data_IF_745793038861
#
_entry.id   IF_745793038861
#
_cell.length_a   1.000
_cell.length_b   1.000
_cell.length_c   1.000
_cell.angle_alpha   90.00
_cell.angle_beta   90.00
_cell.angle_gamma   90.00
#
_symmetry.space_group_name_H-M   'P 1'
#
loop_
_entity.id
_entity.type
_entity.pdbx_description
1 polymer ?
#
# COMPACT_ATOMS: atom_id res chain seq x y z
N UNK A 1 -21.36 -28.89 2.29
CA UNK A 1 -20.74 -27.36 2.37
C UNK A 1 -21.24 -26.78 1.47
N UNK A 2 -21.99 -25.85 1.97
CA UNK A 2 -22.69 -24.25 1.05
C UNK A 2 -21.18 -23.95 -0.07
N UNK A 3 -22.02 -23.75 -1.49
CA UNK A 3 -20.73 -23.45 -2.39
C UNK A 3 -19.89 -21.88 -2.21
N UNK A 4 -19.03 -21.64 -1.77
CA UNK A 4 -18.06 -20.43 -1.24
C UNK A 4 -17.46 -20.23 -2.56
N UNK A 5 -17.40 -19.03 -2.65
CA UNK A 5 -16.28 -18.37 -4.23
C UNK A 5 -15.19 -18.51 -3.64
N UNK A 6 -14.44 -18.19 -2.20
CA UNK A 6 -13.50 -18.49 -1.83
C UNK A 6 -13.72 -19.39 -0.20
N UNK A 7 -11.93 -19.98 0.18
CA UNK A 7 -11.68 -20.54 1.15
C UNK A 7 -12.82 -20.43 2.39
N UNK A 8 -13.11 -21.71 2.93
CA UNK A 8 -14.00 -21.59 4.72
C UNK A 8 -12.95 -20.75 5.35
N UNK A 9 -13.40 -20.37 6.72
CA UNK A 9 -12.60 -19.94 7.65
C UNK A 9 -11.50 -20.52 8.09
N UNK A 10 -11.72 -21.45 8.37
CA UNK A 10 -10.88 -22.42 8.53
C UNK A 10 -9.61 -23.04 7.48
N UNK A 11 -9.88 -23.15 6.59
CA UNK A 11 -8.37 -23.06 5.93
C UNK A 11 -7.90 -21.46 4.94
N UNK A 12 -8.83 -20.33 5.47
CA UNK A 12 -8.12 -19.22 5.31
C UNK A 12 -7.60 -18.99 6.09
N UNK A 13 -7.37 -19.22 7.51
CA UNK A 13 -6.56 -18.88 9.02
C UNK A 13 -5.61 -20.00 8.35
N UNK A 14 -5.21 -21.01 7.34
CA UNK A 14 -3.77 -21.57 7.52
C UNK A 14 -3.43 -21.38 6.14
N UNK A 15 -4.04 -20.81 5.21
CA UNK A 15 -2.99 -20.23 3.50
C UNK A 15 -2.22 -19.73 3.85
N UNK A 16 -1.15 -20.06 3.01
CA UNK A 16 0.47 -19.06 2.89
C UNK A 16 0.37 -18.32 1.55
N UNK A 17 -0.79 -18.50 1.25
CA UNK A 17 -0.47 -18.03 -0.65
C UNK A 17 0.11 -18.61 -1.62
N UNK A 18 -0.16 -19.05 -3.08
CA UNK A 18 0.39 -19.73 -3.96
C UNK A 18 1.08 -18.94 -4.82
N UNK A 19 1.08 -17.78 -5.29
CA UNK A 19 2.01 -16.72 -5.73
C UNK A 19 3.53 -17.02 -5.71
N UNK A 20 4.57 -17.41 -6.64
CA UNK A 20 5.73 -17.57 -6.15
C UNK A 20 6.71 -16.35 -5.48
N UNK A 21 7.32 -17.23 -5.03
CA UNK A 21 8.37 -15.56 -4.28
C UNK A 21 9.90 -16.20 -5.31
N UNK A 22 10.00 -14.84 -5.39
CA UNK A 22 11.70 -14.70 -6.35
C UNK A 22 12.66 -15.38 -5.06
N UNK A 23 13.75 -15.96 -5.86
CA UNK A 23 14.20 -16.62 -5.23
C UNK A 23 15.30 -15.64 -4.20
N UNK A 24 16.21 -14.08 -5.34
CA UNK A 24 16.86 -13.49 -4.81
C UNK A 24 15.52 -11.73 -4.18
N UNK A 25 14.24 -12.07 -3.77
CA UNK A 25 13.43 -11.64 -3.44
C UNK A 25 13.75 -10.09 -2.17
N UNK A 26 14.35 -10.73 -1.60
CA UNK A 26 15.14 -10.25 -0.54
C UNK A 26 16.82 -9.16 -0.67
N UNK A 27 17.32 -9.68 -1.35
CA UNK A 27 18.54 -9.14 -2.03
C UNK A 27 17.93 -7.71 -3.19
N UNK A 28 16.54 -7.97 -4.08
CA UNK A 28 16.20 -7.26 -4.28
C UNK A 28 15.31 -5.90 -3.84
N UNK A 29 14.94 -6.09 -3.08
CA UNK A 29 14.22 -5.43 -2.12
C UNK A 29 15.41 -4.45 -1.01
N UNK A 30 16.56 -4.90 -0.68
CA UNK A 30 17.22 -4.79 0.56
C UNK A 30 18.44 -3.19 -0.89
N UNK A 31 18.15 -3.42 -2.26
CA UNK A 31 18.92 -2.65 -3.25
C UNK A 31 17.96 -1.89 -3.13
N UNK A 32 16.99 -1.98 -3.59
CA UNK A 32 15.84 -0.87 -3.28
C UNK A 32 15.85 0.07 -2.61
N UNK A 33 15.98 -0.04 -1.31
CA UNK A 33 16.20 0.51 0.18
C UNK A 33 17.35 1.19 0.15
N UNK A 34 18.40 0.44 -0.34
CA UNK A 34 19.90 1.40 -0.37
C UNK A 34 19.68 2.03 -1.61
N UNK A 35 19.00 1.83 -2.87
CA UNK A 35 18.49 3.59 -3.87
C UNK A 35 18.07 4.56 -3.33
N UNK A 36 16.87 4.15 -2.23
CA UNK A 36 16.17 4.96 -1.70
C UNK A 36 17.11 6.27 -0.38
N UNK A 37 17.98 5.36 -0.08
CA UNK A 37 18.79 5.96 1.05
C UNK A 37 20.03 6.94 0.54
N UNK A 38 20.48 6.49 -0.90
CA UNK A 38 21.10 7.36 -1.80
C UNK A 38 20.99 8.55 -2.37
N UNK A 39 18.88 8.65 -2.28
CA UNK A 39 18.98 9.53 -3.19
C UNK A 39 18.92 10.65 -2.07
N UNK A 40 18.89 11.71 -2.79
CA UNK A 40 18.41 13.13 -2.15
C UNK A 40 17.30 13.64 -3.01
N UNK A 41 15.73 13.56 -1.53
CA UNK A 41 14.98 13.99 -2.15
C UNK A 41 14.52 14.96 -2.62
N UNK A 42 15.24 16.51 -2.46
CA UNK A 42 15.12 17.53 -3.03
C UNK A 42 13.46 17.74 -2.55
N UNK A 43 13.17 17.95 -0.88
CA UNK A 43 11.69 17.83 -0.16
C UNK A 43 11.63 19.62 -0.69
N UNK A 44 10.12 19.66 -1.00
CA UNK A 44 9.77 21.24 -1.42
C UNK A 44 8.43 21.09 -0.54
N UNK A 45 8.01 22.07 0.32
CA UNK A 45 6.59 22.42 1.23
C UNK A 45 6.27 23.47 0.21
N UNK A 46 5.33 23.21 -0.64
CA UNK A 46 4.27 24.31 -0.92
C UNK A 46 2.99 24.55 -0.38
N UNK A 47 2.62 25.75 0.44
CA UNK A 47 1.03 25.77 1.08
C UNK A 47 0.11 25.70 0.39
N UNK A 48 -0.68 24.80 0.74
CA UNK A 48 -2.59 24.30 -0.26
C UNK A 48 -3.25 25.43 0.04
N UNK A 49 -4.26 25.55 -0.92
CA UNK A 49 -5.27 26.84 -1.12
C UNK A 49 -6.57 26.24 0.71
N UNK A 50 -5.94 25.31 0.89
CA UNK A 50 -6.78 24.68 1.80
C UNK A 50 -6.47 25.35 3.05
N UNK A 51 -7.10 26.14 3.99
CA UNK A 51 -6.64 27.09 5.28
C UNK A 51 -7.77 26.25 6.34
N UNK A 52 -6.84 26.01 7.21
CA UNK A 52 -7.87 25.61 8.91
C UNK A 52 -7.02 26.34 9.96
N UNK A 53 -7.87 26.57 10.97
CA UNK A 53 -7.28 27.36 12.63
C UNK A 53 -6.51 26.23 12.74
N UNK A 54 -6.25 25.00 12.58
CA UNK A 54 -5.67 23.81 13.34
C UNK A 54 -5.06 23.19 12.82
N UNK A 55 -4.79 23.48 11.34
CA UNK A 55 -3.50 22.57 10.94
C UNK A 55 -2.50 23.33 9.72
N UNK A 56 -1.98 23.74 9.44
CA UNK A 56 -1.14 23.81 8.29
C UNK A 56 -0.89 23.02 7.27
N UNK A 57 -1.38 23.60 6.49
CA UNK A 57 -1.93 22.43 5.25
C UNK A 57 -0.55 22.70 3.79
N UNK A 58 0.13 21.66 3.45
CA UNK A 58 1.23 21.62 2.39
C UNK A 58 0.63 20.73 1.19
N UNK A 59 1.21 21.11 0.56
CA UNK A 59 1.08 19.87 -0.94
C UNK A 59 3.28 19.41 -0.59
N UNK A 60 3.55 18.45 0.18
CA UNK A 60 4.75 18.29 0.25
C UNK A 60 5.03 17.47 -1.17
N UNK A 61 6.55 17.46 -1.77
CA UNK A 61 7.19 16.89 -3.01
C UNK A 61 8.28 16.62 -2.57
N UNK A 62 8.83 15.75 -2.92
CA UNK A 62 9.89 14.74 -3.14
C UNK A 62 10.14 14.08 -4.30
N UNK A 63 11.43 13.42 -4.24
CA UNK A 63 11.82 12.84 -5.91
C UNK A 63 12.47 11.49 -5.57
N UNK A 64 11.46 10.63 -6.03
CA UNK A 64 11.68 8.96 -5.93
C UNK A 64 12.56 8.46 -6.86
N UNK A 65 12.64 7.15 -6.65
CA UNK A 65 13.31 6.28 -7.87
C UNK A 65 12.72 6.81 -8.80
N UNK A 66 13.84 6.42 -9.91
CA UNK A 66 13.48 6.98 -11.26
C UNK A 66 13.55 8.78 -11.87
N UNK A 67 13.30 8.84 -10.34
CA UNK A 67 13.69 10.67 -10.83
C UNK A 67 12.08 10.94 -11.10
N UNK A 68 11.45 10.50 -10.48
CA UNK A 68 9.78 11.31 -10.44
C UNK A 68 9.39 11.55 -9.47
N UNK A 69 8.58 13.08 -9.64
CA UNK A 69 8.47 14.06 -8.46
C UNK A 69 6.95 13.87 -8.24
N UNK A 70 7.17 13.04 -6.85
CA UNK A 70 6.23 12.60 -5.93
C UNK A 70 5.78 13.38 -4.90
N UNK A 71 3.75 13.23 -5.23
CA UNK A 71 3.11 14.43 -4.04
C UNK A 71 2.52 13.25 -3.25
N UNK A 72 2.34 14.29 -1.72
CA UNK A 72 1.52 14.16 -0.81
C UNK A 72 1.51 15.56 -0.40
N UNK A 73 -0.03 15.11 0.04
CA UNK A 73 -0.64 15.75 1.33
C UNK A 73 0.25 15.82 2.54
N UNK A 74 0.18 17.24 3.08
CA UNK A 74 0.82 16.88 4.68
C UNK A 74 0.35 18.14 5.18
N UNK A 75 -0.58 17.70 6.45
CA UNK A 75 -1.22 18.61 7.57
C UNK A 75 -0.10 18.78 8.83
N UNK A 76 0.00 19.93 8.90
CA UNK A 76 0.36 19.67 10.57
C UNK A 76 -0.04 20.12 11.41
N UNK A 77 -0.12 20.18 12.55
CA UNK A 77 -0.73 20.56 14.07
C UNK A 77 -0.24 21.70 14.28
N UNK A 78 -1.19 23.38 14.31
CA UNK A 78 -0.41 24.52 14.76
C UNK A 78 -0.40 24.86 15.97
N UNK A 79 -0.68 23.97 16.87
CA UNK A 79 -0.36 24.11 18.21
C UNK A 79 0.42 22.82 18.49
N UNK A 80 1.83 22.28 18.71
CA UNK A 80 2.31 21.55 19.47
C UNK A 80 3.30 22.13 20.44
N UNK A 81 3.98 21.23 21.45
CA UNK A 81 4.96 22.12 22.20
C UNK A 81 6.41 21.15 22.00
N UNK A 82 6.32 20.16 21.23
CA UNK A 82 7.64 18.85 21.09
C UNK A 82 6.58 17.93 20.12
N UNK A 83 7.97 16.92 19.38
CA UNK A 83 7.64 15.78 18.85
C UNK A 83 6.46 15.05 19.41
N UNK A 84 5.55 15.00 18.15
CA UNK A 84 4.21 14.46 17.97
C UNK A 84 3.79 12.57 17.26
N UNK A 85 3.28 12.53 17.31
CA UNK A 85 2.91 11.48 16.09
C UNK A 85 2.67 11.47 14.90
N UNK A 86 2.65 10.43 13.69
CA UNK A 86 2.31 11.02 12.19
C UNK A 86 1.49 9.74 11.87
N UNK A 87 0.17 10.08 11.45
CA UNK A 87 0.04 8.79 10.27
C UNK A 87 0.19 9.40 9.02
N UNK A 88 0.56 8.09 8.25
CA UNK A 88 0.67 7.78 7.17
C UNK A 88 -0.43 7.36 6.21
N UNK A 89 -1.22 8.07 5.07
CA UNK A 89 -2.62 8.03 4.50
C UNK A 89 -2.52 6.96 3.39
N UNK A 90 -2.65 6.22 2.51
CA UNK A 90 -2.66 5.65 1.34
C UNK A 90 -4.37 5.32 0.62
N UNK A 91 -4.05 5.61 -0.82
CA UNK A 91 -5.00 5.59 -1.56
C UNK A 91 -5.62 4.67 -2.58
N UNK A 92 -7.28 4.33 -2.20
CA UNK A 92 -7.28 2.88 -3.40
C UNK A 92 -7.20 2.88 -4.68
N UNK A 93 -7.03 2.15 -5.47
CA UNK A 93 -6.45 2.11 -7.12
C UNK A 93 -7.07 2.93 -8.02
N UNK A 94 -6.19 3.66 -9.07
CA UNK A 94 -6.70 4.89 -9.35
C UNK A 94 -7.31 6.32 -9.13
N UNK A 95 -7.26 6.52 -7.76
CA UNK A 95 -7.66 7.43 -7.26
C UNK A 95 -6.62 8.15 -6.53
N UNK A 96 -7.22 9.26 -5.68
CA UNK A 96 -6.11 10.21 -5.33
C UNK A 96 -6.34 10.27 -3.25
N UNK A 97 -4.85 10.84 -2.77
CA UNK A 97 -5.12 11.24 -1.49
C UNK A 97 -6.62 11.57 -0.52
N UNK A 98 -8.00 12.08 -1.16
CA UNK A 98 -9.01 12.66 -1.30
C UNK A 98 -8.78 13.85 -0.27
N UNK A 99 -9.95 14.18 0.60
CA UNK A 99 -10.04 15.08 0.57
C UNK A 99 -9.07 16.02 2.11
N UNK A 100 -8.74 17.12 1.82
CA UNK A 100 -8.30 17.43 3.56
C UNK A 100 -8.93 17.65 4.46
N UNK A 101 -10.23 17.81 4.84
CA UNK A 101 -11.33 18.37 5.67
C UNK A 101 -11.23 16.46 6.78
N UNK A 102 -10.73 15.18 5.57
CA UNK A 102 -10.71 13.41 6.20
C UNK A 102 -9.89 13.74 7.29
N UNK A 103 -8.92 13.79 7.40
CA UNK A 103 -7.14 14.10 8.01
C UNK A 103 -7.92 14.75 9.08
N UNK A 104 -8.17 15.92 9.24
CA UNK A 104 -8.41 16.67 10.55
C UNK A 104 -8.69 15.95 11.69
N UNK A 105 -9.00 15.00 11.78
CA UNK A 105 -9.39 14.43 13.14
C UNK A 105 -8.32 13.62 13.72
N UNK A 106 -7.26 13.26 12.54
CA UNK A 106 -6.26 13.48 13.48
C UNK A 106 -5.37 14.39 13.76
N UNK A 107 -5.74 15.48 13.07
CA UNK A 107 -4.69 16.63 13.42
C UNK A 107 -5.44 17.53 14.64
N UNK A 108 -6.38 17.16 14.79
CA UNK A 108 -7.67 17.47 16.18
C UNK A 108 -6.53 16.77 17.61
N UNK A 109 -5.81 15.44 17.09
CA UNK A 109 -5.34 14.94 18.40
C UNK A 109 -4.02 15.49 18.24
N UNK A 110 -3.44 16.03 17.57
CA UNK A 110 -2.15 16.70 17.42
C UNK A 110 -0.99 16.08 16.55
N UNK A 111 -1.32 15.53 15.62
CA UNK A 111 -0.98 14.53 14.92
C UNK A 111 -0.35 14.87 13.77
N UNK A 112 0.99 14.98 12.97
CA UNK A 112 1.24 14.82 11.63
C UNK A 112 0.54 13.87 10.69
N UNK A 113 -0.09 14.71 9.40
CA UNK A 113 -1.11 13.46 8.33
C UNK A 113 -0.22 13.54 6.99
N UNK A 114 0.33 12.71 6.87
CA UNK A 114 0.88 12.47 5.41
C UNK A 114 -0.22 11.41 4.45
N UNK A 115 -0.52 12.01 3.33
CA UNK A 115 -1.70 11.12 1.78
C UNK A 115 -0.92 11.25 1.08
N UNK A 116 -0.24 10.26 0.52
CA UNK A 116 0.90 9.99 -0.88
C UNK A 116 -0.58 9.79 -1.81
N UNK A 117 -0.12 10.69 -2.67
CA UNK A 117 -0.83 10.29 -4.19
C UNK A 117 0.16 9.58 -4.73
N UNK A 118 -0.18 8.39 -5.29
CA UNK A 118 0.62 7.39 -6.54
C UNK A 118 0.96 7.69 -7.88
N UNK A 119 1.94 7.55 -7.84
CA UNK A 119 2.23 7.96 -9.23
C UNK A 119 1.15 7.39 -10.38
N UNK A 120 1.43 8.35 -11.42
CA UNK A 120 0.25 8.49 -12.90
C UNK A 120 -1.33 7.98 -12.11
N UNK A 121 -2.04 7.91 -10.91
CA UNK A 121 -3.50 7.96 -10.50
C UNK A 121 -3.96 9.48 -10.56
N UNK A 122 -4.42 9.47 -9.91
CA UNK A 122 -5.66 10.87 -9.52
C UNK A 122 -5.32 11.71 -9.12
N UNK A 123 -4.09 11.58 -8.70
CA UNK A 123 -3.29 12.51 -7.89
C UNK A 123 -2.45 13.47 -8.51
N UNK A 124 -1.41 13.91 -7.89
CA UNK A 124 -0.42 14.75 -8.27
C UNK A 124 1.16 14.39 -9.08
N UNK A 125 0.77 13.16 -8.16
CA UNK A 125 2.33 12.32 -8.74
C UNK A 125 2.41 11.97 -9.90
N UNK A 126 3.74 12.49 -10.29
CA UNK A 126 3.87 11.84 -11.70
C UNK A 126 4.70 10.13 -11.89
N UNK A 127 4.37 9.69 -13.03
CA UNK A 127 4.53 8.99 -13.41
C UNK A 127 5.54 8.85 -14.64
N UNK A 128 7.16 8.97 -14.38
CA UNK A 128 7.90 9.37 -15.96
C UNK A 128 7.91 8.07 -16.47
N UNK A 129 7.31 7.15 -16.95
CA UNK A 129 7.67 6.07 -17.23
C UNK A 129 8.91 5.52 -17.70
N UNK A 130 9.35 5.50 -18.99
CA UNK A 130 10.80 4.81 -19.11
C UNK A 130 11.11 3.08 -19.02
N UNK A 131 9.63 2.67 -19.39
CA UNK A 131 9.38 1.07 -19.46
C UNK A 131 9.06 0.86 -20.51
N UNK A 132 9.71 -0.89 -20.90
CA UNK A 132 9.08 -1.63 -22.38
C UNK A 132 7.77 -1.67 -21.96
N UNK A 133 7.29 -2.42 -22.93
CA UNK A 133 6.13 -3.31 -22.73
C UNK A 133 4.60 -2.24 -23.06
N UNK A 134 3.79 -2.65 -22.37
CA UNK A 134 2.22 -2.21 -22.22
C UNK A 134 2.35 -1.20 -21.40
N UNK A 135 1.67 -0.23 -21.96
CA UNK A 135 1.63 1.24 -21.11
C UNK A 135 0.01 1.82 -21.56
N UNK A 136 -0.75 1.01 -22.29
CA UNK A 136 -1.88 1.60 -22.33
C UNK A 136 -2.79 1.74 -20.82
N UNK A 137 -2.84 0.80 -20.13
CA UNK A 137 -3.55 0.38 -19.01
C UNK A 137 -2.79 -0.64 -17.67
N UNK A 138 -3.23 -0.32 -17.23
CA UNK A 138 -2.43 -1.41 -15.59
C UNK A 138 -1.04 -0.93 -15.25
N UNK A 139 -1.07 -0.66 -13.69
CA UNK A 139 0.26 -0.68 -13.12
C UNK A 139 0.95 -1.68 -12.54
N UNK A 140 -0.10 -2.70 -12.37
CA UNK A 140 0.36 -3.69 -12.00
C UNK A 140 1.32 -4.64 -12.86
N UNK A 141 1.00 -4.58 -13.71
CA UNK A 141 1.76 -5.11 -15.39
C UNK A 141 2.47 -4.54 -16.14
N UNK A 142 2.58 -2.86 -15.46
CA UNK A 142 4.00 -2.36 -15.97
C UNK A 142 5.01 -2.51 -16.04
N UNK A 143 5.79 -2.79 -16.51
CA UNK A 143 7.31 -2.79 -17.00
C UNK A 143 7.65 -4.62 -16.28
N UNK A 144 6.49 -5.46 -16.72
CA UNK A 144 6.22 -6.91 -16.63
C UNK A 144 6.79 -7.11 -18.25
N UNK A 145 7.68 -8.39 -17.65
CA UNK A 145 8.53 -9.15 -19.00
C UNK A 145 9.82 -7.87 -19.22
N UNK A 146 10.46 -6.56 -18.41
CA UNK A 146 11.35 -5.97 -18.61
C UNK A 146 11.71 -6.23 -17.38
N UNK A 147 13.37 -5.74 -16.90
CA UNK A 147 13.53 -5.84 -16.02
C UNK A 147 13.10 -5.81 -14.92
N UNK A 148 12.84 -6.34 -13.22
CA UNK A 148 12.00 -6.45 -12.60
C UNK A 148 12.24 -4.78 -11.88
N UNK A 149 13.26 -4.39 -11.85
CA UNK A 149 13.57 -3.15 -10.95
C UNK A 149 12.77 -1.71 -11.51
N UNK A 150 12.34 -2.36 -13.05
CA UNK A 150 11.11 -1.17 -14.21
C UNK A 150 9.45 -1.74 -13.58
N UNK A 151 9.43 -2.21 -12.42
CA UNK A 151 8.14 -2.78 -12.37
C UNK A 151 7.77 -1.53 -11.63
N UNK A 152 6.68 -0.68 -11.85
CA UNK A 152 5.76 0.42 -11.23
C UNK A 152 5.55 0.29 -10.04
N UNK A 153 5.32 -0.89 -9.73
CA UNK A 153 5.10 -0.93 -8.03
C UNK A 153 5.88 -0.98 -7.35
N UNK A 154 7.14 -1.47 -7.67
CA UNK A 154 8.21 -1.27 -7.07
C UNK A 154 8.59 -0.57 -6.61
N UNK A 155 8.49 1.03 -7.83
CA UNK A 155 8.70 2.58 -7.40
C UNK A 155 7.54 3.22 -6.19
N UNK A 156 6.80 2.74 -6.90
CA UNK A 156 5.29 3.12 -5.50
C UNK A 156 5.60 2.87 -4.53
N UNK A 157 6.05 1.23 -3.80
CA UNK A 157 6.30 0.83 -2.70
C UNK A 157 7.81 1.56 -2.24
N UNK A 158 8.58 1.78 -3.33
CA UNK A 158 9.83 2.70 -2.55
C UNK A 158 9.75 4.31 -2.45
N UNK A 159 7.96 4.64 -2.59
CA UNK A 159 7.96 6.08 -2.36
C UNK A 159 6.90 5.55 -1.00
N UNK A 160 6.41 4.82 -0.73
CA UNK A 160 6.04 4.90 0.80
C UNK A 160 6.79 4.49 1.93
N UNK A 161 8.00 4.18 1.49
CA UNK A 161 8.99 3.72 2.47
C UNK A 161 10.09 5.36 2.66
N UNK A 162 9.99 6.31 1.66
CA UNK A 162 10.48 7.45 1.16
C UNK A 162 9.39 8.48 2.19
N UNK A 163 8.47 8.52 1.97
CA UNK A 163 7.33 9.63 2.48
C UNK A 163 7.36 8.63 4.30
N UNK A 164 7.55 7.77 4.82
CA UNK A 164 7.74 7.36 5.93
C UNK A 164 9.32 8.08 6.31
N UNK A 165 10.37 7.86 5.51
CA UNK A 165 11.53 8.71 6.15
C UNK A 165 11.74 10.12 6.52
N UNK A 166 10.94 10.19 4.99
CA UNK A 166 10.40 11.89 5.41
C UNK A 166 9.79 12.73 6.42
N UNK A 167 8.85 11.76 6.58
CA UNK A 167 8.28 12.31 7.80
C UNK A 167 8.69 11.89 9.01
N UNK A 168 8.96 10.82 9.93
CA UNK A 168 9.93 10.58 10.37
C UNK A 168 11.29 11.64 10.73
N UNK A 169 11.71 12.08 10.12
CA UNK A 169 13.08 13.02 9.84
C UNK A 169 12.48 14.29 10.32
N UNK A 170 11.22 14.58 10.25
CA UNK A 170 10.74 15.93 10.52
C UNK A 170 10.82 16.23 12.22
N UNK A 171 11.54 17.83 12.37
CA UNK A 171 11.81 17.45 14.06
C UNK A 171 10.60 17.49 15.10
N UNK A 172 9.48 18.01 14.47
CA UNK A 172 8.25 17.83 15.21
C UNK A 172 7.50 16.57 15.26
N UNK A 173 8.08 15.51 14.67
CA UNK A 173 7.46 13.68 14.34
C UNK A 173 8.60 13.03 15.34
N UNK A 174 7.70 12.05 16.39
CA UNK A 174 8.36 11.23 17.18
C UNK A 174 8.71 10.31 15.98
N UNK A 175 9.74 9.87 15.72
CA UNK A 175 9.44 8.35 14.80
C UNK A 175 9.46 7.35 14.94
N UNK A 176 9.35 6.84 16.78
CA UNK A 176 8.68 6.04 17.41
C UNK A 176 7.30 5.87 17.51
N UNK A 177 6.44 7.10 16.64
CA UNK A 177 5.00 6.74 16.93
C UNK A 177 4.41 7.48 15.67
N UNK A 178 4.71 6.52 14.68
CA UNK A 178 4.47 6.68 13.69
C UNK A 178 3.15 5.79 13.30
N UNK A 179 2.26 6.12 12.57
CA UNK A 179 1.35 4.64 12.48
C UNK A 179 1.15 4.52 9.90
N UNK A 180 0.74 3.75 9.79
CA UNK A 180 0.10 3.62 8.35
C UNK A 180 -1.34 2.91 8.10
N UNK A 181 -2.07 3.72 7.53
CA UNK A 181 -3.00 2.84 7.41
C UNK A 181 -3.86 3.65 5.60
N UNK A 182 -5.05 2.79 5.37
CA UNK A 182 -5.73 2.81 3.71
C UNK A 182 -6.12 1.40 3.33
N UNK A 183 -7.11 1.53 2.41
CA UNK A 183 -8.04 0.65 1.83
C UNK A 183 -7.88 0.07 0.26
N UNK A 184 -8.30 -0.95 0.08
CA UNK A 184 -7.61 -1.58 -1.35
C UNK A 184 -6.00 -1.47 -1.30
N UNK A 185 -5.61 -0.72 -2.80
CA UNK A 185 -4.46 -0.50 -3.07
C UNK A 185 -3.91 0.00 -2.04
N UNK A 186 -4.19 0.92 -1.22
CA UNK A 186 -3.51 1.47 0.38
C UNK A 186 -3.76 0.83 1.37
N UNK A 187 -4.12 -0.21 1.39
CA UNK A 187 -3.84 -1.58 2.30
C UNK A 187 -2.75 -2.28 2.05
N UNK A 188 -2.54 -3.00 0.65
CA UNK A 188 -1.48 -3.13 0.44
C UNK A 188 -0.15 -2.30 0.67
N UNK A 189 -0.53 -0.96 0.36
CA UNK A 189 0.44 -0.08 0.69
C UNK A 189 0.68 -0.10 2.02
N UNK A 190 0.12 0.25 2.86
CA UNK A 190 0.37 0.57 4.02
C UNK A 190 0.73 -1.04 4.45
N UNK A 191 0.84 -2.12 4.44
CA UNK A 191 1.87 -3.68 4.25
C UNK A 191 2.42 -3.43 3.52
N UNK A 192 3.04 -2.74 2.53
CA UNK A 192 4.30 -2.22 2.29
C UNK A 192 5.33 -1.73 2.69
N UNK A 193 4.72 -0.17 3.48
CA UNK A 193 5.52 0.99 4.06
C UNK A 193 5.92 -0.01 5.50
N UNK A 194 5.03 -0.85 6.13
CA UNK A 194 5.40 -0.86 7.24
C UNK A 194 6.67 -2.41 7.00
N UNK A 195 6.69 -3.16 5.91
CA UNK A 195 7.36 -4.08 5.39
C UNK A 195 8.58 -3.41 5.48
N UNK A 196 8.62 -1.97 4.85
CA UNK A 196 9.95 -1.92 3.97
C UNK A 196 10.94 -0.67 5.19
N UNK A 197 9.83 0.52 5.81
CA UNK A 197 10.17 0.86 7.06
C UNK A 197 9.78 0.23 8.02
N UNK A 198 10.61 -0.51 8.73
CA UNK A 198 10.07 -1.35 9.88
C UNK A 198 9.70 -0.35 10.92
N UNK A 199 10.31 0.80 10.93
CA UNK A 199 9.97 1.57 12.43
C UNK A 199 8.77 1.72 12.63
N UNK A 200 7.81 1.65 11.71
CA UNK A 200 5.70 1.83 11.68
C UNK A 200 5.50 0.94 12.85
N UNK A 201 5.17 1.40 13.90
CA UNK A 201 4.71 1.29 15.06
C UNK A 201 3.49 0.56 15.05
N UNK A 202 2.76 1.16 14.07
CA UNK A 202 0.95 0.92 14.29
C UNK A 202 0.79 0.90 12.54
N UNK A 203 -0.09 -0.32 12.22
CA UNK A 203 -0.51 -0.79 10.77
C UNK A 203 -2.13 -1.15 10.86
N UNK A 204 -3.01 -0.13 10.05
CA UNK A 204 -4.58 -0.53 9.90
C UNK A 204 -5.11 -0.41 8.44
N UNK A 205 -4.43 -1.89 7.41
CA UNK A 205 -4.99 -1.90 6.72
C UNK A 205 -6.42 -2.84 6.15
N UNK A 206 -7.38 -2.27 5.17
CA UNK A 206 -8.08 -2.68 4.99
C UNK A 206 -8.41 -3.24 3.68
N UNK A 207 -9.12 -4.46 3.53
CA UNK A 207 -8.76 -4.97 2.52
C UNK A 207 -8.06 -4.87 1.86
N UNK A 208 -6.93 -5.44 1.72
CA UNK A 208 -5.53 -5.33 1.05
C UNK A 208 -5.75 -5.39 -0.19
N UNK A 209 -5.41 -4.68 -1.38
CA UNK A 209 -4.76 -4.95 -2.78
C UNK A 209 -3.22 -5.71 -2.48
N UNK A 210 -3.21 -6.10 -4.21
CA UNK A 210 -1.88 -6.21 -4.59
C UNK A 210 -0.73 -7.68 -3.51
N UNK A 211 -2.25 -8.59 -3.30
CA UNK A 211 -1.51 -9.95 -2.60
C UNK A 211 -2.00 -11.01 -3.18
N UNK A 212 -1.03 -11.84 -3.59
CA UNK A 212 -1.40 -13.10 -4.10
C UNK A 212 -1.87 -13.27 -5.53
N UNK A 213 -1.13 -12.46 -6.42
CA UNK A 213 -1.49 -12.75 -8.15
C UNK A 213 -2.50 -13.70 -8.36
N UNK A 214 -1.62 -15.15 -8.16
CA UNK A 214 -1.86 -16.13 -9.11
C UNK A 214 -2.81 -16.84 -8.03
N UNK A 215 -3.31 -16.30 -7.21
CA UNK A 215 -4.42 -16.91 -6.55
C UNK A 215 -5.55 -15.79 -6.84
N UNK A 216 -5.73 -14.95 -7.11
CA UNK A 216 -7.04 -14.39 -7.66
C UNK A 216 -6.82 -14.24 -9.30
N UNK A 217 -5.86 -15.21 -9.88
CA UNK A 217 -5.92 -15.44 -11.25
C UNK A 217 -7.01 -17.17 -11.12
N UNK A 218 -6.80 -17.78 -10.19
CA UNK A 218 -6.61 -19.46 -10.01
C UNK A 218 -7.99 -19.34 -9.64
N UNK A 219 -8.86 -18.18 -9.28
CA UNK A 219 -10.56 -17.61 -9.24
C UNK A 219 -11.00 -17.24 -9.74
N UNK A 220 -10.51 -16.87 -11.07
CA UNK A 220 -11.43 -16.24 -12.13
C UNK A 220 -11.49 -15.28 -11.79
N UNK A 221 -11.10 -14.58 -10.96
CA UNK A 221 -11.07 -13.09 -10.50
C UNK A 221 -9.96 -12.02 -10.79
N UNK A 222 -9.25 -12.46 -11.61
CA UNK A 222 -8.64 -11.62 -12.56
C UNK A 222 -9.26 -10.54 -13.29
N UNK A 223 -10.70 -9.80 -12.83
CA UNK A 223 -11.11 -9.11 -13.43
C UNK A 223 -11.19 -7.74 -12.00
N UNK A 224 -12.27 -6.61 -12.59
CA UNK A 224 -12.11 -5.30 -11.96
C UNK A 224 -10.71 -4.55 -11.56
N UNK A 225 -10.02 -4.24 -10.52
CA UNK A 225 -8.99 -4.49 -10.22
C UNK A 225 -7.75 -5.10 -10.51
N UNK A 226 -8.03 -6.25 -10.60
CA UNK A 226 -6.76 -7.19 -11.27
C UNK A 226 -7.05 -7.61 -12.54
N UNK A 227 -7.54 -6.84 -13.69
CA UNK A 227 -8.73 -6.90 -14.68
C UNK A 227 -7.07 -7.63 -15.44
N UNK A 228 -6.29 -6.22 -15.37
CA UNK A 228 -4.70 -6.08 -16.19
C UNK A 228 -4.19 -6.97 -16.19
N UNK A 229 -4.31 -8.43 -15.62
CA UNK A 229 -3.53 -9.47 -15.73
C UNK A 229 -4.17 -10.47 -16.55
N UNK A 230 -5.41 -10.61 -16.78
CA UNK A 230 -6.55 -11.29 -17.99
C UNK A 230 -5.88 -10.54 -19.16
N UNK A 231 -5.93 -9.47 -18.91
CA UNK A 231 -5.71 -8.51 -20.37
C UNK A 231 -3.98 -8.89 -21.02
N UNK A 232 -3.14 -8.52 -19.89
CA UNK A 232 -2.10 -8.85 -20.56
C UNK A 232 -1.94 -10.07 -21.10
N UNK A 233 -2.07 -11.60 -20.03
CA UNK A 233 -2.17 -12.75 -20.56
C UNK A 233 -2.40 -13.07 -21.69
N UNK A 234 -3.57 -12.42 -22.46
CA UNK A 234 -4.42 -12.75 -23.76
C UNK A 234 -4.04 -11.81 -24.77
N UNK A 235 -2.78 -11.01 -24.40
CA UNK A 235 -2.45 -10.37 -25.55
C UNK A 235 -0.69 -10.58 -25.44
N UNK A 236 -0.26 -10.87 -24.62
CA UNK A 236 1.42 -10.96 -24.86
C UNK A 236 1.79 -12.30 -24.59
N UNK A 237 0.98 -13.56 -23.78
CA UNK A 237 0.90 -14.98 -23.48
C UNK A 237 -0.52 -15.59 -23.73
N UNK A 238 -1.01 -15.81 -24.67
CA UNK A 238 -2.51 -15.95 -25.11
C UNK A 238 -2.78 -17.86 -24.58
N UNK A 239 -1.24 -18.40 -25.21
CA UNK A 239 -1.17 -19.57 -24.78
C UNK A 239 -0.38 -20.27 -23.19
N UNK A 240 -0.28 -19.31 -22.36
CA UNK A 240 0.30 -19.38 -21.42
C UNK A 240 1.69 -19.88 -21.29
N UNK A 241 2.33 -19.73 -21.81
CA UNK A 241 3.59 -20.67 -22.11
C UNK A 241 4.87 -20.22 -21.25
N UNK A 242 4.34 -18.72 -20.81
CA UNK A 242 5.31 -18.12 -20.12
C UNK A 242 4.78 -17.91 -18.88
N UNK A 243 3.71 -18.84 -18.16
CA UNK A 243 2.70 -18.10 -16.77
C UNK A 243 3.51 -18.05 -15.71
N UNK A 244 4.48 -19.06 -15.27
CA UNK A 244 5.29 -19.59 -14.19
C UNK A 244 6.39 -18.35 -14.04
N UNK A 245 6.70 -17.67 -14.89
CA UNK A 245 7.54 -16.83 -15.26
C UNK A 245 7.39 -15.36 -14.57
N UNK A 246 6.09 -15.33 -15.64
CA UNK A 246 5.56 -13.98 -15.04
C UNK A 246 5.08 -13.64 -13.57
N UNK A 247 4.60 -14.79 -13.03
CA UNK A 247 3.77 -15.14 -11.40
C UNK A 247 4.66 -14.40 -11.05
N UNK A 248 6.05 -15.30 -11.24
CA UNK A 248 6.96 -15.31 -10.08
C UNK A 248 8.02 -13.66 -10.59
N UNK A 249 7.87 -13.29 -12.00
CA UNK A 249 8.09 -11.58 -11.61
C UNK A 249 7.19 -10.94 -11.14
N UNK A 250 5.84 -10.92 -10.85
CA UNK A 250 4.82 -10.57 -10.13
C UNK A 250 4.94 -10.70 -8.70
N UNK A 251 5.42 -11.59 -8.17
CA UNK A 251 6.18 -12.03 -6.97
C UNK A 251 7.19 -11.01 -5.98
N UNK A 252 7.55 -10.55 -7.33
CA UNK A 252 8.61 -9.29 -6.40
C UNK A 252 7.90 -8.07 -5.53
N UNK A 253 6.49 -7.99 -6.61
CA UNK A 253 5.66 -6.73 -5.84
C UNK A 253 4.56 -7.18 -5.23
N UNK A 254 4.73 -8.51 -4.82
CA UNK A 254 3.09 -9.33 -3.76
C UNK A 254 3.79 -9.14 -2.60
N UNK A 255 2.95 -8.38 -1.91
CA UNK A 255 2.47 -7.64 -0.43
C UNK A 255 2.76 -9.09 0.26
N UNK A 256 2.57 -10.02 0.10
CA UNK A 256 2.45 -11.44 0.61
C UNK A 256 3.70 -11.67 1.22
N UNK A 257 5.28 -11.50 0.25
CA UNK A 257 6.38 -11.94 0.43
C UNK A 257 7.12 -10.85 1.06
N UNK A 258 6.33 -9.76 1.31
CA UNK A 258 7.14 -8.70 2.29
C UNK A 258 6.90 -8.78 3.69
N UNK A 259 5.96 -9.16 4.04
CA UNK A 259 4.94 -9.77 5.50
C UNK A 259 6.02 -10.04 6.28
N UNK A 260 6.64 -10.87 6.24
CA UNK A 260 7.96 -10.99 7.14
C UNK A 260 9.09 -9.98 7.78
N UNK A 261 9.16 -8.98 7.01
CA UNK A 261 9.81 -7.74 7.48
C UNK A 261 8.91 -6.88 8.12
N UNK A 262 7.46 -6.76 8.55
CA UNK A 262 6.78 -6.35 9.08
C UNK A 262 7.08 -6.37 11.04
N UNK A 263 7.07 -5.31 11.57
CA UNK A 263 7.36 -5.45 12.95
C UNK A 263 6.10 -4.61 13.86
N UNK A 264 5.18 -3.67 13.07
CA UNK A 264 4.07 -2.87 13.21
C UNK A 264 3.08 -3.79 14.24
N UNK A 265 2.38 -3.41 15.25
CA UNK A 265 1.08 -3.78 15.10
C UNK A 265 0.11 -3.81 14.61
N UNK A 266 -0.41 -4.55 13.86
CA UNK A 266 -1.37 -4.89 12.65
C UNK A 266 -3.24 -5.03 12.95
N UNK A 267 -3.48 -4.38 12.96
CA UNK A 267 -5.26 -4.66 12.57
C UNK A 267 -5.82 -4.50 11.03
N UNK A 268 -5.87 -6.06 10.81
CA UNK A 268 -6.70 -6.07 9.59
C UNK A 268 -8.00 -6.17 9.50
N UNK A 269 -8.75 -5.58 8.57
CA UNK A 269 -10.03 -5.52 8.49
C UNK A 269 -10.60 -6.40 6.72
N UNK A 270 -11.37 -6.97 6.61
CA UNK A 270 -11.72 -7.63 5.69
C UNK A 270 -13.07 -8.19 5.81
N UNK A 271 -13.60 -7.63 4.56
CA UNK A 271 -14.90 -8.63 4.06
C UNK A 271 -14.94 -9.54 3.38
N UNK A 272 -15.58 -10.46 3.80
CA UNK A 272 -15.89 -11.73 3.88
C UNK A 272 -16.65 -12.50 2.46
N UNK A 273 -17.65 -11.19 1.87
CA UNK A 273 -18.20 -11.72 0.54
C UNK A 273 -17.32 -10.77 -0.32
N UNK A 274 -15.65 -10.14 -0.48
CA UNK A 274 -15.08 -8.95 -1.34
C UNK A 274 -14.60 -10.10 -2.39
N UNK A 275 -15.23 -10.00 -3.59
CA UNK A 275 -14.59 -10.69 -4.73
C UNK A 275 -13.63 -9.25 -5.75
N UNK A 276 -13.57 -8.62 -5.35
CA UNK A 276 -12.17 -7.69 -5.86
C UNK A 276 -10.88 -8.11 -4.99
N UNK A 277 -10.61 -8.06 -4.02
CA UNK A 277 -9.99 -8.09 -3.19
C UNK A 277 -10.18 -9.54 -2.04
N UNK A 278 -9.81 -10.84 -3.29
CA UNK A 278 -10.42 -12.31 -2.28
C UNK A 278 -9.95 -12.25 -1.15
N UNK A 279 -10.63 -12.48 0.50
CA UNK A 279 -10.69 -13.14 1.45
C UNK A 279 -8.73 -13.63 1.52
N UNK A 280 -8.63 -14.74 0.91
CA UNK A 280 -7.52 -16.08 0.43
C UNK A 280 -6.42 -14.81 0.38
N UNK A 281 -6.67 -13.99 -0.87
CA UNK A 281 -5.22 -12.89 -0.97
C UNK A 281 -4.60 -12.35 0.24
N UNK A 282 -5.75 -11.34 0.95
CA UNK A 282 -5.22 -11.07 1.84
C UNK A 282 -4.73 -11.85 3.45
N UNK A 283 -5.62 -13.39 3.86
CA UNK A 283 -4.84 -14.38 4.74
C UNK A 283 -3.97 -14.72 4.32
N UNK A 284 -3.34 -14.71 2.75
CA UNK A 284 -1.65 -15.24 2.12
C UNK A 284 -0.92 -13.93 2.83
N UNK A 285 -0.90 -12.77 3.02
CA UNK A 285 -0.13 -11.41 3.72
C UNK A 285 -0.23 -11.91 5.49
N UNK A 286 -1.64 -11.82 5.57
CA UNK A 286 -1.90 -12.04 7.11
C UNK A 286 -0.94 -13.21 8.03
N UNK A 287 -1.14 -13.81 7.17
CA UNK A 287 -0.70 -15.49 8.35
C UNK A 287 1.04 -15.25 8.02
N UNK A 288 1.50 -14.46 7.14
CA UNK A 288 3.07 -14.24 7.06
C UNK A 288 3.76 -13.15 8.57
N UNK A 289 2.38 -12.51 8.57
CA UNK A 289 3.40 -11.32 9.48
C UNK A 289 3.84 -11.69 10.52
N UNK A 290 4.93 -11.61 11.29
CA UNK A 290 5.35 -12.47 12.37
C UNK A 290 4.81 -11.46 13.95
N UNK A 291 4.26 -9.82 13.86
CA UNK A 291 3.96 -9.41 14.63
C UNK A 291 2.65 -9.73 15.50
N UNK A 292 2.38 -8.40 16.68
CA UNK A 292 0.88 -8.54 16.97
C UNK A 292 -0.23 -8.10 15.94
N UNK A 293 -0.70 -9.40 15.71
CA UNK A 293 -1.91 -8.88 14.66
C UNK A 293 -3.38 -9.16 15.30
N UNK A 294 -4.27 -8.64 14.63
CA UNK A 294 -5.86 -9.02 14.70
C UNK A 294 -6.47 -8.66 13.15
N UNK A 295 -7.85 -9.38 13.21
CA UNK A 295 -8.68 -8.95 12.82
C UNK A 295 -10.09 -8.75 12.62
N UNK A 296 -10.63 -7.70 11.57
CA UNK A 296 -11.81 -7.26 11.98
C UNK A 296 -13.05 -7.46 10.91
N UNK A 297 -13.59 -8.72 11.18
CA UNK A 297 -14.59 -9.20 10.01
C UNK A 297 -15.68 -8.83 9.99
N UNK A 298 -16.34 -8.73 8.82
CA UNK A 298 -17.61 -8.54 8.12
C UNK A 298 -17.86 -9.29 7.16
N UNK A 299 -18.81 -9.86 7.94
CA UNK A 299 -19.24 -11.65 7.26
C UNK A 299 -19.95 -11.14 5.79
N UNK A 300 -20.88 -10.61 5.68
CA UNK A 300 -21.80 -10.06 4.91
C UNK A 300 -21.43 -8.87 3.76
N UNK A 301 -20.47 -8.31 3.78
CA UNK A 301 -19.95 -7.29 3.21
C UNK A 301 -18.61 -7.57 1.89
N UNK A 302 -19.39 -6.72 1.12
CA UNK A 302 -17.81 -7.03 0.06
C UNK A 302 -16.70 -5.97 -0.04
N UNK A 303 -16.64 -5.17 -1.40
CA UNK A 303 -15.55 -4.37 -1.32
C UNK A 303 -16.16 -3.11 -1.75
N UNK A 304 -16.57 -2.38 -0.26
CA UNK A 304 -17.24 -1.64 0.06
C UNK A 304 -17.24 -0.44 1.15
N UNK A 305 -18.02 0.12 1.82
CA UNK A 305 -18.15 1.11 3.06
C UNK A 305 -18.34 0.13 3.95
N UNK A 306 -16.84 -0.42 5.17
CA UNK A 306 -17.52 -0.98 6.28
C UNK A 306 -17.85 0.05 7.32
N UNK A 307 -19.12 -0.46 7.77
CA UNK A 307 -19.86 0.67 8.51
C UNK A 307 -18.88 0.68 10.32
N UNK A 308 -18.90 1.78 10.78
CA UNK A 308 -17.93 1.85 12.47
C UNK A 308 -16.44 1.28 11.87
N UNK A 309 -15.87 1.13 10.87
CA UNK A 309 -14.76 0.57 10.76
C UNK A 309 -13.75 2.15 11.02
N UNK A 310 -14.50 3.39 10.25
CA UNK A 310 -13.10 4.09 10.42
C UNK A 310 -13.10 4.81 11.83
N UNK A 311 -13.73 4.82 12.76
CA UNK A 311 -13.91 4.70 14.26
C UNK A 311 -12.87 3.86 14.67
N UNK A 312 -13.06 2.73 14.35
CA UNK A 312 -12.34 1.47 14.82
C UNK A 312 -10.79 1.76 14.65
N UNK A 313 -10.36 1.96 13.10
CA UNK A 313 -9.25 2.38 13.16
C UNK A 313 -8.46 3.88 13.68
N UNK A 314 -9.54 4.76 13.65
CA UNK A 314 -9.45 6.15 14.42
C UNK A 314 -8.58 6.25 16.05
N UNK A 315 -9.62 4.95 16.66
CA UNK A 315 -9.42 4.53 18.28
C UNK A 315 -7.55 3.48 17.95
N UNK A 316 -7.69 2.82 17.07
CA UNK A 316 -6.90 2.13 17.58
C UNK A 316 -5.52 2.97 16.97
N UNK A 317 -5.37 3.78 15.90
CA UNK A 317 -4.50 4.52 15.91
C UNK A 317 -4.03 5.83 16.87
N UNK A 318 -5.51 6.56 17.60
CA UNK A 318 -5.10 7.24 18.46
C UNK A 318 -4.27 6.89 20.24
N UNK A 319 -4.37 5.56 19.90
CA UNK A 319 -3.23 4.55 20.86
C UNK A 319 -1.39 5.01 20.66
N UNK A 320 -1.11 5.96 19.95
CA UNK A 320 0.39 6.28 19.74
C UNK A 320 1.07 6.61 20.38
#
# INVERSE_FOLDING_TARGET
MPLLFDMPMEQLREYQGVNPRPADFDAFWDQGLAEVSALDPQIELVPADFQTPIADCYHLYFTGTGGARVHAKLLRPKTNAGPHPAVLMFHGYSGNSGDWSEKLGYVALGYTVAALDCRGQGGLSEDRGGVSGWTLRGHIVRGLGDDPEKMLFRHIFLDTALLARIVMEMDDVDENRVAATGGSQGGGLTLACAALEPRIKLAAPIFPFLCDYRRVWDLELAKNAYAELEEWFRRFDPLHEQEHDVFTQLGYIDVQHLAQRIRSNVVMTVGLNDRICPPSTQFAVYNKIPGQKSLRLYPDFGHENLPGNADAIFQFLSDL
#
